data_IF_824093793294
#
_entry.id   IF_824093793294
#
_cell.length_a   1.000
_cell.length_b   1.000
_cell.length_c   1.000
_cell.angle_alpha   90.00
_cell.angle_beta   90.00
_cell.angle_gamma   90.00
#
_symmetry.space_group_name_H-M   'P 1'
#
loop_
_entity.id
_entity.type
_entity.pdbx_description
1 polymer ?
#
# COMPACT_ATOMS: atom_id res chain seq x y z
N UNK A 1 -3.16 9.32 -6.29
CA UNK A 1 -3.81 10.51 -6.45
C UNK A 1 -4.80 10.65 -7.80
N UNK A 2 -6.14 10.03 -8.33
CA UNK A 2 -6.94 10.40 -8.84
C UNK A 2 -7.15 12.15 -9.33
N UNK A 3 -7.46 12.41 -10.09
CA UNK A 3 -7.58 13.51 -10.40
C UNK A 3 -8.65 13.76 -10.20
N UNK A 4 -9.41 14.66 -9.51
CA UNK A 4 -11.63 14.83 -9.97
C UNK A 4 -11.68 15.52 -11.31
N UNK A 5 -12.79 15.13 -11.92
CA UNK A 5 -13.77 14.05 -11.05
C UNK A 5 -13.63 12.14 -11.41
N UNK A 6 -14.13 11.74 -10.03
CA UNK A 6 -13.79 10.07 -9.82
C UNK A 6 -15.26 9.64 -10.85
N UNK A 7 -16.42 10.51 -11.38
CA UNK A 7 -16.62 9.30 -12.35
C UNK A 7 -16.18 9.44 -14.04
N UNK A 8 -15.45 8.58 -14.84
CA UNK A 8 -15.70 8.39 -15.68
C UNK A 8 -16.50 9.04 -16.84
N UNK A 9 -17.54 9.70 -16.70
CA UNK A 9 -18.34 10.68 -17.40
C UNK A 9 -18.15 12.43 -17.01
N UNK A 10 -17.67 12.03 -15.22
CA UNK A 10 -17.64 13.37 -14.63
C UNK A 10 -18.64 14.09 -13.90
N UNK A 11 -19.70 13.27 -13.87
CA UNK A 11 -21.09 13.68 -13.30
C UNK A 11 -20.62 13.83 -11.99
N UNK A 12 -19.79 13.33 -11.22
CA UNK A 12 -19.45 12.80 -9.86
C UNK A 12 -18.31 13.63 -9.38
N UNK A 13 -18.38 15.00 -9.07
CA UNK A 13 -17.33 15.75 -8.93
C UNK A 13 -15.69 14.79 -7.46
N UNK A 14 -16.78 14.52 -6.49
CA UNK A 14 -16.40 14.35 -5.24
C UNK A 14 -16.43 12.76 -5.05
N UNK A 15 -15.28 12.09 -3.98
CA UNK A 15 -15.63 10.17 -3.73
C UNK A 15 -17.06 10.31 -2.77
N UNK A 16 -16.78 11.26 -2.41
CA UNK A 16 -18.09 11.58 -1.59
C UNK A 16 -19.28 11.36 -2.12
N UNK A 17 -19.65 11.86 -3.30
CA UNK A 17 -21.26 11.37 -4.29
C UNK A 17 -21.70 10.25 -4.44
N UNK A 18 -20.92 9.31 -4.07
CA UNK A 18 -21.16 8.58 -4.23
C UNK A 18 -21.35 7.32 -3.32
N UNK A 19 -21.36 7.97 -1.97
CA UNK A 19 -21.86 8.08 -0.87
C UNK A 19 -23.40 7.00 -0.71
N UNK A 20 -24.86 7.51 -1.25
CA UNK A 20 -25.73 7.17 -2.03
C UNK A 20 -26.10 5.81 -2.35
N UNK A 21 -24.90 5.56 -3.11
CA UNK A 21 -24.48 3.77 -3.79
C UNK A 21 -24.36 2.83 -2.45
N UNK A 22 -24.32 2.83 -1.29
CA UNK A 22 -24.07 2.31 -0.74
C UNK A 22 -25.64 1.84 0.31
N UNK A 23 -26.49 2.64 -0.10
CA UNK A 23 -28.07 2.12 0.06
C UNK A 23 -28.37 1.38 -1.07
N UNK A 24 -28.30 2.35 -2.28
CA UNK A 24 -29.31 2.09 -3.52
C UNK A 24 -28.59 0.79 -4.19
N UNK A 25 -27.47 0.23 -4.36
CA UNK A 25 -26.79 -0.57 -5.06
C UNK A 25 -25.73 -1.53 -3.97
N UNK A 26 -25.40 -1.42 -2.86
CA UNK A 26 -24.77 -2.24 -1.96
C UNK A 26 -26.08 -3.00 -0.30
N UNK A 27 -27.20 -2.09 -0.98
CA UNK A 27 -28.66 -3.10 0.16
C UNK A 27 -28.28 -2.14 1.60
N UNK A 28 -27.24 -1.11 2.19
CA UNK A 28 -27.21 -0.68 3.60
C UNK A 28 -28.58 0.01 3.94
N UNK A 29 -28.73 -0.19 5.19
CA UNK A 29 -30.16 0.84 5.62
C UNK A 29 -29.30 2.59 5.22
N UNK A 30 -28.55 2.59 5.77
CA UNK A 30 -28.14 4.42 5.65
C UNK A 30 -26.67 4.70 4.96
N UNK A 31 -26.53 5.08 4.08
CA UNK A 31 -25.36 5.96 3.97
C UNK A 31 -24.18 5.77 5.17
N UNK A 32 -22.74 5.99 4.71
CA UNK A 32 -21.66 5.81 5.63
C UNK A 32 -22.04 7.20 6.47
N UNK A 33 -21.64 7.56 7.28
CA UNK A 33 -21.07 8.90 8.34
C UNK A 33 -19.86 9.29 7.39
N UNK A 34 -20.19 10.35 7.46
CA UNK A 34 -18.74 11.69 7.19
C UNK A 34 -17.55 11.20 7.38
N UNK A 35 -17.13 10.09 9.08
CA UNK A 35 -15.94 9.94 9.58
C UNK A 35 -16.17 8.76 9.69
N UNK A 36 -16.86 7.71 8.77
CA UNK A 36 -16.69 6.05 7.91
C UNK A 36 -15.90 6.73 6.26
N UNK A 37 -16.82 7.77 6.04
CA UNK A 37 -16.50 8.29 4.58
C UNK A 37 -14.87 7.96 4.18
N UNK A 38 -14.29 9.28 5.53
CA UNK A 38 -13.08 9.81 5.49
C UNK A 38 -12.37 8.35 5.62
N UNK A 39 -12.80 7.62 6.66
CA UNK A 39 -11.88 6.71 7.17
C UNK A 39 -11.65 5.41 5.48
N UNK A 40 -12.76 5.36 4.31
CA UNK A 40 -12.58 5.11 3.29
C UNK A 40 -12.12 5.40 2.50
N UNK A 41 -11.72 6.76 2.10
CA UNK A 41 -11.49 7.56 1.31
C UNK A 41 -9.46 7.95 1.70
N UNK A 42 -9.48 7.54 2.86
CA UNK A 42 -7.90 7.51 3.33
C UNK A 42 -7.23 6.27 3.20
N UNK A 43 -8.35 5.17 3.37
CA UNK A 43 -8.15 3.93 2.89
C UNK A 43 -7.38 3.91 1.17
N UNK A 44 -8.77 4.33 0.31
CA UNK A 44 -8.40 4.10 -1.08
C UNK A 44 -7.68 5.20 -1.68
N UNK A 45 -7.19 6.24 -0.83
CA UNK A 45 -6.13 7.08 -1.28
C UNK A 45 -4.64 6.56 -0.50
N UNK A 46 -4.71 5.91 0.13
CA UNK A 46 -3.39 4.73 0.52
C UNK A 46 -3.14 3.71 -0.24
N UNK A 47 -4.06 3.35 -1.48
CA UNK A 47 -3.16 2.28 -2.31
C UNK A 47 -2.74 2.86 -3.73
N UNK A 48 -1.61 2.10 -3.78
CA UNK A 48 -0.55 2.30 -4.50
C UNK A 48 -0.40 0.98 -5.56
N UNK A 49 0.31 1.60 -7.05
CA UNK A 49 -0.08 0.63 -7.70
C UNK A 49 1.33 -0.52 -7.80
N UNK A 50 1.46 -1.62 -8.05
CA UNK A 50 2.53 -2.27 -8.10
C UNK A 50 4.03 -1.54 -8.71
N UNK A 51 5.42 -1.26 -8.51
CA UNK A 51 6.19 -1.43 -9.56
C UNK A 51 6.46 -1.94 -10.61
N UNK A 52 6.59 -1.08 -11.28
CA UNK A 52 6.72 -1.43 -12.53
C UNK A 52 7.55 -2.66 -13.23
N UNK A 53 7.39 -3.34 -13.45
CA UNK A 53 8.19 -4.79 -13.68
C UNK A 53 9.46 -4.99 -14.65
N UNK A 54 9.04 -3.46 -16.22
CA UNK A 54 9.84 -3.82 -17.08
C UNK A 54 10.81 -2.41 -16.60
N UNK A 55 10.92 -1.82 -16.39
CA UNK A 55 11.68 -0.70 -15.75
C UNK A 55 12.94 -1.40 -15.49
N UNK A 56 14.44 -0.39 -15.65
CA UNK A 56 15.86 -1.06 -14.53
C UNK A 56 15.14 -1.06 -13.27
N UNK A 57 16.22 -1.46 -12.31
CA UNK A 57 16.42 -1.43 -11.23
C UNK A 57 16.34 -0.20 -10.41
N UNK A 58 17.37 0.71 -10.75
CA UNK A 58 17.29 2.23 -10.99
C UNK A 58 16.52 3.21 -11.13
N UNK A 59 15.09 2.52 -11.57
CA UNK A 59 14.02 3.24 -12.00
C UNK A 59 13.77 3.65 -13.68
N UNK A 60 15.42 3.62 -14.12
CA UNK A 60 15.53 4.42 -15.66
C UNK A 60 14.35 3.48 -16.80
N UNK A 61 14.06 4.25 -17.68
CA UNK A 61 13.61 3.09 -18.67
C UNK A 61 14.36 2.25 -19.29
N UNK A 62 13.98 0.38 -19.70
CA UNK A 62 14.90 -0.03 -20.28
C UNK A 62 14.64 -0.33 -21.40
N UNK A 63 15.89 -0.34 -22.83
CA UNK A 63 16.14 -0.06 -23.71
C UNK A 63 16.59 -1.55 -23.91
N UNK A 64 15.93 -2.24 -24.57
CA UNK A 64 16.83 -4.02 -25.35
C UNK A 64 17.73 -3.57 -26.42
N UNK A 65 18.64 -4.20 -26.40
CA UNK A 65 19.54 -4.62 -27.34
C UNK A 65 18.47 -5.09 -28.61
N UNK A 66 18.14 -4.15 -29.26
CA UNK A 66 18.15 -4.32 -30.75
C UNK A 66 16.63 -4.82 -31.12
N UNK A 67 15.77 -4.60 -29.85
CA UNK A 67 14.18 -3.83 -29.86
C UNK A 67 13.68 -2.53 -29.93
N UNK A 68 12.50 -2.52 -29.56
CA UNK A 68 11.89 -0.85 -29.26
C UNK A 68 12.52 -0.32 -28.35
N UNK A 69 12.66 0.86 -28.43
CA UNK A 69 13.45 1.94 -27.33
C UNK A 69 12.03 2.86 -27.23
N UNK A 70 12.58 2.77 -25.52
CA UNK A 70 11.01 3.19 -24.64
C UNK A 70 11.73 4.68 -24.09
N UNK A 71 13.32 4.92 -24.50
CA UNK A 71 13.20 6.33 -24.48
C UNK A 71 13.04 7.15 -25.80
N UNK A 72 13.11 6.79 -27.15
CA UNK A 72 12.48 6.99 -28.04
C UNK A 72 11.22 7.17 -27.88
N UNK A 73 10.32 5.91 -27.70
CA UNK A 73 8.75 6.02 -27.64
C UNK A 73 8.36 7.25 -26.18
N UNK A 74 8.90 7.51 -25.05
CA UNK A 74 9.05 8.60 -24.16
C UNK A 74 8.97 10.18 -25.61
N UNK A 75 10.19 10.55 -25.81
CA UNK A 75 10.36 11.06 -26.71
C UNK A 75 9.34 11.35 -27.70
N UNK A 76 8.49 10.48 -28.45
CA UNK A 76 7.51 10.36 -29.36
C UNK A 76 6.35 10.83 -28.61
N UNK A 77 6.05 10.10 -26.88
CA UNK A 77 4.77 10.61 -26.55
C UNK A 77 4.50 12.09 -25.94
N UNK A 78 5.80 12.82 -25.90
CA UNK A 78 5.75 13.97 -25.18
C UNK A 78 5.74 14.81 -26.68
N UNK A 79 6.05 14.49 -27.85
CA UNK A 79 6.60 15.44 -28.73
C UNK A 79 6.01 15.26 -30.32
N UNK A 80 6.02 14.20 -30.33
CA UNK A 80 5.20 13.41 -31.53
C UNK A 80 4.30 13.68 -32.46
N UNK A 81 3.57 14.79 -31.60
CA UNK A 81 2.28 15.15 -32.32
C UNK A 81 1.49 14.27 -33.29
N UNK A 82 1.08 12.93 -32.39
CA UNK A 82 0.81 11.38 -32.74
C UNK A 82 -1.09 11.46 -32.91
N UNK A 83 -1.45 12.00 -32.52
CA UNK A 83 -2.91 12.46 -32.51
C UNK A 83 -3.33 13.63 -33.07
N UNK A 84 -3.18 13.74 -34.82
CA UNK A 84 -3.93 14.87 -35.61
C UNK A 84 -3.14 16.19 -35.41
N UNK A 85 -1.56 15.84 -34.85
CA UNK A 85 -1.13 17.14 -34.61
C UNK A 85 -1.08 17.33 -32.94
N UNK A 86 -1.84 16.58 -32.48
CA UNK A 86 -1.41 16.87 -30.73
C UNK A 86 -0.76 15.52 -30.57
N UNK A 87 -0.13 16.26 -29.17
CA UNK A 87 0.73 15.15 -28.56
C UNK A 87 0.24 14.40 -27.44
N UNK A 88 0.54 13.58 -27.08
CA UNK A 88 -0.13 12.75 -26.14
C UNK A 88 -0.38 12.72 -24.64
N UNK A 89 0.83 13.74 -24.50
CA UNK A 89 0.78 14.83 -23.28
C UNK A 89 -0.44 15.43 -22.87
N UNK A 90 -0.90 16.07 -24.19
CA UNK A 90 -2.01 16.99 -24.41
C UNK A 90 -3.20 17.09 -23.40
N UNK A 91 -3.33 15.31 -23.46
CA UNK A 91 -4.51 14.57 -22.40
C UNK A 91 -3.59 14.11 -21.48
N UNK A 92 -3.09 13.28 -21.84
CA UNK A 92 -2.04 12.14 -21.01
C UNK A 92 -1.59 12.97 -20.29
N UNK A 93 -1.07 13.96 -18.94
CA UNK A 93 0.08 14.82 -18.50
C UNK A 93 0.54 13.68 -17.98
N UNK A 94 1.96 13.62 -17.45
CA UNK A 94 3.06 13.38 -16.34
C UNK A 94 2.67 13.77 -15.32
N UNK A 95 3.10 12.90 -13.97
CA UNK A 95 3.47 11.68 -14.11
C UNK A 95 2.33 10.58 -14.47
N UNK A 96 1.47 10.67 -14.07
CA UNK A 96 0.49 9.84 -14.08
C UNK A 96 0.08 9.55 -15.12
N UNK A 97 -0.24 9.95 -16.48
CA UNK A 97 -0.45 10.06 -17.70
C UNK A 97 -2.48 10.33 -18.24
N UNK A 98 -2.61 11.17 -16.76
CA UNK A 98 -3.87 11.87 -16.55
C UNK A 98 -4.15 13.04 -15.96
N UNK A 99 -5.36 14.16 -16.66
CA UNK A 99 -5.29 15.40 -16.37
C UNK A 99 -6.76 15.76 -15.66
N UNK A 100 -7.12 14.93 -15.27
CA UNK A 100 -8.90 14.67 -14.49
C UNK A 100 -9.90 15.80 -15.94
N UNK A 101 -9.44 15.82 -17.23
CA UNK A 101 -10.21 16.18 -17.99
C UNK A 101 -11.21 15.39 -18.82
N UNK A 102 -12.40 15.99 -18.72
CA UNK A 102 -13.41 15.43 -19.48
C UNK A 102 -13.11 15.70 -20.63
N UNK A 103 -13.34 14.83 -22.01
CA UNK A 103 -12.80 14.56 -23.13
C UNK A 103 -14.55 14.38 -23.77
N UNK A 104 -15.41 15.78 -24.74
CA UNK A 104 -16.59 15.57 -24.99
C UNK A 104 -16.45 14.16 -26.32
N UNK A 105 -17.50 13.55 -26.20
CA UNK A 105 -17.49 12.42 -27.03
C UNK A 105 -17.26 13.01 -28.71
N UNK A 106 -17.40 14.09 -28.90
CA UNK A 106 -17.40 14.75 -30.48
C UNK A 106 -16.04 14.40 -30.90
N UNK A 107 -15.36 14.62 -29.91
CA UNK A 107 -13.47 14.81 -30.18
C UNK A 107 -13.19 13.53 -30.79
N UNK A 108 -14.02 12.55 -30.26
CA UNK A 108 -13.10 11.20 -30.42
C UNK A 108 -14.21 10.39 -31.55
N UNK A 109 -15.57 10.99 -31.49
CA UNK A 109 -16.67 10.43 -32.26
C UNK A 109 -17.44 9.22 -31.26
N UNK A 110 -17.21 9.57 -30.08
CA UNK A 110 -17.77 8.22 -29.55
C UNK A 110 -19.65 8.86 -29.14
N UNK A 111 -20.08 8.03 -28.06
CA UNK A 111 -21.79 8.35 -27.89
C UNK A 111 -21.48 9.25 -26.44
N UNK A 112 -20.69 9.16 -25.33
CA UNK A 112 -20.22 9.82 -24.50
C UNK A 112 -19.15 10.67 -23.90
N UNK A 113 -19.08 11.77 -23.22
CA UNK A 113 -17.98 12.26 -22.77
C UNK A 113 -17.30 11.17 -21.79
N UNK A 114 -15.67 11.54 -21.69
CA UNK A 114 -14.95 10.33 -21.24
C UNK A 114 -14.12 11.64 -21.03
N UNK A 115 -13.54 10.77 -19.16
CA UNK A 115 -12.16 11.03 -19.02
C UNK A 115 -11.31 10.51 -19.75
N UNK A 116 -10.39 11.37 -19.28
CA UNK A 116 -8.86 11.02 -19.79
C UNK A 116 -7.98 9.74 -18.77
N UNK A 117 -8.32 9.04 -19.11
CA UNK A 117 -7.64 7.54 -17.47
C UNK A 117 -5.95 7.51 -17.62
N UNK A 118 -5.54 7.79 -16.69
CA UNK A 118 -4.48 7.77 -15.83
C UNK A 118 -4.15 6.08 -16.74
N UNK A 119 -2.32 6.60 -17.02
CA UNK A 119 -1.85 5.30 -17.60
C UNK A 119 -0.65 4.14 -16.80
N UNK A 120 -0.72 4.32 -15.30
CA UNK A 120 -0.24 3.81 -14.35
C UNK A 120 -0.74 2.39 -14.52
N UNK A 121 0.05 1.34 -14.68
CA UNK A 121 -0.72 -0.02 -14.82
C UNK A 121 -0.91 -0.67 -15.98
N UNK A 122 -0.38 0.11 -17.56
CA UNK A 122 -1.72 -0.46 -19.02
C UNK A 122 -0.56 -1.93 -18.79
N UNK A 123 1.06 -1.95 -18.41
CA UNK A 123 1.28 -3.42 -18.38
C UNK A 123 0.40 -4.63 -18.09
N UNK A 124 -0.28 -4.19 -16.90
CA UNK A 124 -1.25 -5.62 -16.11
C UNK A 124 -2.77 -6.12 -17.23
N UNK A 125 -2.74 -5.00 -18.34
CA UNK A 125 -3.25 -5.22 -19.24
C UNK A 125 -3.51 -6.50 -20.57
N UNK A 126 -1.80 -6.44 -20.66
CA UNK A 126 -1.23 -7.28 -21.56
C UNK A 126 -2.12 -8.54 -20.90
N UNK A 127 -2.05 -9.67 -22.15
CA UNK A 127 -2.35 -11.24 -22.27
C UNK A 127 -3.85 -11.34 -22.17
N UNK A 128 -4.44 -10.46 -22.86
CA UNK A 128 -5.85 -10.96 -23.15
C UNK A 128 -5.54 -10.84 -24.53
N UNK A 129 -6.38 -12.15 -25.41
CA UNK A 129 -6.96 -12.69 -26.66
C UNK A 129 -7.78 -12.57 -26.54
N UNK A 130 -9.06 -11.48 -27.34
CA UNK A 130 -10.39 -11.87 -27.39
C UNK A 130 -11.01 -12.94 -28.37
N UNK A 131 -9.89 -13.55 -28.96
CA UNK A 131 -10.06 -14.79 -29.91
C UNK A 131 -10.03 -16.11 -29.32
N UNK A 132 -9.08 -15.62 -27.72
CA UNK A 132 -9.01 -17.16 -26.82
C UNK A 132 -10.37 -17.78 -26.23
N UNK A 133 -10.43 -18.60 -26.38
CA UNK A 133 -11.31 -18.97 -25.46
C UNK A 133 -11.32 -19.01 -23.88
N UNK A 134 -10.05 -18.58 -23.98
CA UNK A 134 -9.85 -18.74 -22.45
C UNK A 134 -8.97 -17.51 -22.20
N UNK A 135 -8.85 -16.83 -21.64
CA UNK A 135 -7.94 -15.62 -20.79
C UNK A 135 -7.63 -15.87 -19.63
N UNK A 136 -6.56 -15.88 -19.53
CA UNK A 136 -6.00 -16.18 -17.97
C UNK A 136 -5.45 -14.90 -17.16
N UNK A 137 -5.09 -13.75 -18.08
CA UNK A 137 -4.43 -12.74 -17.60
C UNK A 137 -4.78 -11.58 -18.52
N UNK A 138 -4.60 -10.10 -18.56
CA UNK A 138 -5.08 -8.57 -18.87
C UNK A 138 -6.44 -8.57 -19.37
N UNK A 139 -7.29 -7.57 -20.01
CA UNK A 139 -8.59 -7.43 -20.26
C UNK A 139 -8.19 -6.42 -20.87
N UNK A 140 -9.43 -6.01 -22.02
CA UNK A 140 -9.28 -5.00 -23.04
C UNK A 140 -8.94 -3.96 -22.72
N UNK A 141 -8.35 -2.65 -23.88
CA UNK A 141 -8.25 -1.56 -23.91
C UNK A 141 -9.51 -1.05 -24.32
N UNK A 142 -9.79 0.35 -24.26
CA UNK A 142 -10.82 1.31 -24.47
C UNK A 142 -12.21 1.00 -23.26
N UNK A 143 -13.16 1.65 -22.64
CA UNK A 143 -14.33 2.16 -21.63
C UNK A 143 -15.02 0.70 -21.61
N UNK A 144 -14.87 0.05 -23.33
CA UNK A 144 -15.50 -1.22 -23.30
C UNK A 144 -15.20 -2.15 -23.18
N UNK A 145 -13.39 -2.47 -23.04
CA UNK A 145 -12.56 -3.62 -23.58
C UNK A 145 -12.97 -3.75 -24.81
N UNK A 146 -13.27 -3.52 -25.47
CA UNK A 146 -13.26 -4.12 -27.29
C UNK A 146 -12.16 -4.10 -28.10
N UNK A 147 -10.82 -3.65 -27.35
CA UNK A 147 -9.64 -3.99 -28.03
C UNK A 147 -8.63 -4.54 -27.07
N UNK A 148 -8.28 -5.85 -27.98
CA UNK A 148 -7.30 -7.01 -27.24
C UNK A 148 -6.31 -6.37 -27.35
N UNK A 149 -5.39 -5.34 -27.99
CA UNK A 149 -4.15 -4.87 -26.99
C UNK A 149 -3.70 -3.53 -27.97
N UNK A 150 -2.81 -3.02 -26.54
CA UNK A 150 -2.44 -1.87 -26.84
C UNK A 150 -1.84 -1.58 -28.54
N UNK A 151 -1.42 -2.30 -29.06
CA UNK A 151 -0.94 -2.71 -30.45
C UNK A 151 -2.29 -2.30 -31.11
N UNK A 152 -3.58 -2.92 -31.23
CA UNK A 152 -4.61 -2.76 -32.01
C UNK A 152 -5.04 -1.27 -31.91
N UNK A 153 -5.29 -0.72 -30.93
CA UNK A 153 -5.54 0.59 -30.12
C UNK A 153 -4.68 1.47 -31.00
N UNK A 154 -3.61 1.40 -30.83
CA UNK A 154 -2.66 2.96 -31.35
C UNK A 154 -2.35 2.41 -32.91
N UNK A 155 -2.95 1.34 -33.64
CA UNK A 155 -2.91 0.76 -35.07
C UNK A 155 -4.21 2.01 -35.93
N UNK A 156 -5.45 2.30 -34.61
CA UNK A 156 -6.37 2.70 -35.14
C UNK A 156 -6.07 4.18 -35.79
N UNK A 157 -6.91 4.59 -37.14
CA UNK A 157 -6.20 5.71 -38.24
C UNK A 157 -6.29 6.89 -37.73
N UNK A 158 -6.87 6.96 -36.12
CA UNK A 158 -6.43 8.38 -35.54
C UNK A 158 -5.52 8.65 -34.88
N UNK A 159 -4.75 8.03 -34.94
CA UNK A 159 -3.06 7.70 -34.50
C UNK A 159 -2.35 8.16 -35.94
N UNK A 160 -1.33 8.81 -35.84
CA UNK A 160 -0.31 8.89 -36.85
C UNK A 160 1.12 8.34 -36.44
N UNK A 161 1.64 7.62 -36.94
CA UNK A 161 2.82 6.91 -37.04
C UNK A 161 3.63 6.99 -38.07
N UNK A 162 4.39 8.23 -38.77
CA UNK A 162 5.24 7.81 -39.92
C UNK A 162 6.18 6.80 -40.52
N UNK A 163 6.49 5.67 -39.47
CA UNK A 163 7.01 4.62 -39.01
C UNK A 163 6.50 3.49 -38.19
N UNK A 164 6.07 2.62 -38.98
CA UNK A 164 6.10 1.25 -37.55
C UNK A 164 6.55 1.26 -36.33
N UNK A 165 8.34 1.10 -36.27
CA UNK A 165 8.78 1.56 -35.50
C UNK A 165 8.73 2.04 -34.48
N UNK A 166 8.18 3.52 -34.69
CA UNK A 166 7.66 4.66 -33.90
C UNK A 166 6.51 4.38 -33.16
N UNK A 167 5.79 3.46 -33.50
CA UNK A 167 4.47 2.69 -32.61
C UNK A 167 4.90 2.04 -31.87
N UNK A 168 5.68 0.76 -32.38
CA UNK A 168 6.61 -0.11 -31.40
C UNK A 168 7.50 0.45 -30.16
N UNK A 169 7.92 1.68 -30.39
CA UNK A 169 8.52 2.68 -29.38
C UNK A 169 7.89 3.31 -28.66
N UNK A 170 6.86 4.02 -28.76
CA UNK A 170 5.54 4.21 -27.74
C UNK A 170 5.47 3.30 -27.21
N UNK A 171 4.76 2.02 -27.86
CA UNK A 171 4.32 0.61 -27.03
C UNK A 171 5.24 0.54 -26.05
N UNK A 172 6.85 0.61 -25.83
CA UNK A 172 7.78 -0.15 -25.29
C UNK A 172 7.76 1.35 -23.76
N UNK A 173 7.24 2.39 -24.44
CA UNK A 173 7.07 3.43 -23.23
C UNK A 173 5.80 3.01 -22.42
N UNK A 174 4.77 3.18 -23.01
CA UNK A 174 3.46 3.05 -22.13
C UNK A 174 3.47 1.55 -21.60
N UNK A 175 4.14 0.45 -22.04
CA UNK A 175 4.57 -0.57 -21.03
C UNK A 175 5.56 -0.84 -19.78
N UNK A 176 6.51 0.94 -19.75
CA UNK A 176 7.35 0.79 -18.87
C UNK A 176 6.84 2.04 -17.88
N UNK A 177 5.45 2.39 -17.73
CA UNK A 177 4.75 4.25 -18.06
C UNK A 177 4.78 3.71 -16.17
N UNK A 178 5.64 5.22 -15.81
CA UNK A 178 5.65 5.19 -14.10
C UNK A 178 4.46 4.79 -13.17
N UNK A 179 4.07 3.98 -12.46
CA UNK A 179 3.38 3.57 -11.42
C UNK A 179 3.30 4.60 -10.63
N UNK A 180 4.08 5.39 -10.15
CA UNK A 180 4.26 6.14 -9.15
C UNK A 180 5.13 5.17 -7.60
N UNK A 181 5.02 4.03 -8.39
CA UNK A 181 6.17 3.58 -7.06
C UNK A 181 7.07 2.75 -7.54
N UNK A 182 8.26 3.62 -6.88
CA UNK A 182 9.64 3.10 -7.82
C UNK A 182 10.14 1.40 -7.74
N UNK A 183 10.54 1.10 -9.53
CA UNK A 183 10.85 -0.04 -9.75
C UNK A 183 11.13 -1.09 -8.94
N UNK A 184 12.18 -0.67 -8.08
CA UNK A 184 12.75 -1.63 -7.38
C UNK A 184 12.06 -1.82 -6.01
N UNK A 185 10.78 -1.28 -5.68
CA UNK A 185 10.51 -1.38 -4.20
C UNK A 185 10.28 -3.42 -4.44
N UNK A 186 10.03 -3.77 -3.15
CA UNK A 186 9.94 -5.42 -3.35
C UNK A 186 10.81 -6.27 -3.80
N UNK A 187 12.24 -5.49 -4.28
CA UNK A 187 13.08 -6.17 -4.97
C UNK A 187 14.09 -6.60 -3.98
N UNK A 188 14.64 -7.93 -3.77
CA UNK A 188 15.46 -8.13 -2.64
C UNK A 188 16.59 -8.94 -3.61
N UNK A 189 17.78 -8.66 -2.63
CA UNK A 189 19.26 -9.79 -2.80
C UNK A 189 19.73 -10.60 -1.43
N UNK A 190 19.78 -11.83 -1.26
CA UNK A 190 20.59 -12.31 -0.30
C UNK A 190 21.89 -12.50 -0.36
N UNK A 191 22.65 -11.84 0.60
CA UNK A 191 24.18 -12.30 0.63
C UNK A 191 24.16 -13.49 1.42
N UNK A 192 25.17 -14.59 1.02
CA UNK A 192 25.79 -15.72 1.37
C UNK A 192 27.26 -15.60 1.90
N UNK A 193 28.28 -14.49 1.62
CA UNK A 193 29.15 -14.29 1.41
C UNK A 193 30.35 -15.43 0.54
N UNK A 194 29.35 -16.07 -0.85
CA UNK A 194 29.64 -16.74 -1.74
C UNK A 194 29.49 -15.88 -3.32
N UNK A 195 28.54 -15.25 -3.09
CA UNK A 195 27.83 -14.13 -4.26
C UNK A 195 28.32 -13.16 -4.37
N UNK A 196 29.14 -12.66 -3.97
CA UNK A 196 29.51 -10.79 -3.36
C UNK A 196 29.35 -10.19 -5.23
N UNK A 197 30.06 -10.60 -5.46
CA UNK A 197 30.08 -9.59 -7.08
C UNK A 197 28.79 -9.22 -7.74
N UNK A 198 27.65 -9.89 -8.08
CA UNK A 198 26.44 -9.54 -8.62
C UNK A 198 25.60 -9.16 -7.85
N UNK A 199 25.93 -9.39 -6.43
CA UNK A 199 24.92 -9.36 -5.72
C UNK A 199 25.34 -7.84 -4.77
N UNK A 200 26.11 -7.20 -5.19
CA UNK A 200 27.04 -5.77 -4.16
C UNK A 200 26.13 -4.86 -5.62
N UNK A 201 26.51 -5.14 -7.22
CA UNK A 201 26.09 -4.15 -7.87
C UNK A 201 24.34 -3.52 -7.30
N UNK A 202 23.75 -4.47 -7.48
CA UNK A 202 22.24 -4.21 -7.41
C UNK A 202 22.33 -3.86 -6.00
N UNK A 203 22.76 -3.73 -4.93
CA UNK A 203 22.18 -3.79 -3.85
C UNK A 203 22.81 -2.31 -3.70
N UNK A 204 24.26 -1.88 -4.43
CA UNK A 204 24.62 -0.59 -4.80
C UNK A 204 23.47 0.24 -5.26
N UNK A 205 22.89 -0.23 -6.37
CA UNK A 205 22.10 0.59 -7.40
C UNK A 205 21.11 1.00 -5.75
N UNK A 206 20.15 -0.39 -5.08
CA UNK A 206 18.82 0.60 -4.60
C UNK A 206 19.75 1.00 -3.11
N UNK A 207 20.70 1.37 -2.70
CA UNK A 207 21.04 2.11 -1.64
C UNK A 207 21.79 3.48 -2.45
N UNK A 208 21.98 3.66 -3.76
CA UNK A 208 21.68 5.01 -4.27
C UNK A 208 20.42 5.50 -4.13
N UNK A 209 19.95 4.85 -5.01
CA UNK A 209 18.34 5.30 -5.30
C UNK A 209 17.66 5.67 -3.24
N UNK A 210 17.68 5.08 -2.78
CA UNK A 210 17.30 5.68 -1.33
C UNK A 210 18.26 6.83 -0.65
N UNK A 211 19.31 6.88 -0.90
CA UNK A 211 20.18 8.10 -0.67
C UNK A 211 19.26 9.30 -1.73
N UNK A 212 18.68 9.05 -2.81
CA UNK A 212 17.68 9.98 -3.74
C UNK A 212 16.29 10.82 -2.90
N UNK A 213 16.06 9.40 -2.18
CA UNK A 213 14.67 9.45 -1.36
C UNK A 213 13.20 8.45 -1.80
N UNK A 214 13.14 8.14 -3.41
CA UNK A 214 12.16 7.08 -3.85
C UNK A 214 11.94 5.90 -3.61
N UNK A 215 13.28 5.30 -2.73
CA UNK A 215 12.64 4.27 -1.63
C UNK A 215 13.54 4.48 -0.45
N UNK A 216 12.81 3.71 -0.09
CA UNK A 216 13.80 2.78 1.76
C UNK A 216 14.76 1.58 1.13
N UNK A 217 15.58 1.37 2.09
CA UNK A 217 16.13 -0.06 1.86
C UNK A 217 16.71 -0.52 3.40
N UNK A 218 16.11 -1.67 3.33
CA UNK A 218 15.85 -2.32 4.53
C UNK A 218 17.35 -3.18 4.42
N UNK A 219 17.82 -4.45 5.71
CA UNK A 219 18.41 -5.83 5.22
C UNK A 219 17.84 -6.17 6.60
N UNK A 220 17.56 -7.63 6.72
CA UNK A 220 17.15 -8.89 7.49
C UNK A 220 18.14 -9.41 7.64
N UNK A 221 18.73 -10.68 8.75
CA UNK A 221 19.33 -11.16 8.55
C UNK A 221 19.60 -12.33 9.95
N UNK A 222 20.99 -12.55 9.93
CA UNK A 222 21.33 -13.34 11.78
C UNK A 222 22.51 -12.45 12.09
N UNK A 223 23.29 -12.87 13.34
CA UNK A 223 24.14 -12.40 13.99
C UNK A 223 24.71 -13.40 13.58
N UNK A 224 26.30 -13.82 14.18
CA UNK A 224 27.16 -15.11 14.68
C UNK A 224 26.33 -15.71 15.81
N UNK A 225 25.78 -15.51 16.70
CA UNK A 225 24.62 -15.80 17.76
C UNK A 225 23.54 -16.98 17.14
N UNK A 226 23.45 -17.03 15.63
CA UNK A 226 21.64 -17.26 15.03
C UNK A 226 21.15 -16.17 15.51
N UNK A 227 20.74 -15.28 16.06
CA UNK A 227 19.80 -14.53 16.29
C UNK A 227 19.40 -13.71 15.38
N UNK A 228 18.24 -13.92 15.10
CA UNK A 228 17.69 -12.69 13.59
C UNK A 228 17.91 -11.21 14.33
N UNK A 229 18.22 -10.21 13.18
CA UNK A 229 18.64 -9.55 13.05
C UNK A 229 18.25 -8.20 12.17
N UNK A 230 17.99 -6.84 11.69
CA UNK A 230 17.28 -6.25 11.59
C UNK A 230 18.30 -5.05 11.71
N UNK A 231 18.17 -4.08 9.82
CA UNK A 231 18.95 -2.59 9.34
C UNK A 231 18.07 -2.22 9.10
N UNK A 232 18.62 -1.20 9.13
CA UNK A 232 17.59 -0.02 7.87
C UNK A 232 18.51 1.12 8.01
N UNK A 233 18.74 1.42 6.51
CA UNK A 233 19.72 2.72 6.11
C UNK A 233 18.91 4.09 6.07
N UNK A 234 19.94 4.66 7.20
CA UNK A 234 19.41 6.64 7.67
C UNK A 234 20.86 7.43 7.23
N UNK A 235 20.60 8.11 6.27
CA UNK A 235 21.84 8.81 5.87
C UNK A 235 23.04 8.38 5.76
N UNK A 236 23.33 7.01 4.81
CA UNK A 236 24.37 6.57 4.12
C UNK A 236 24.84 5.67 5.49
N UNK A 237 23.92 5.41 6.17
CA UNK A 237 24.77 4.55 7.41
C UNK A 237 23.80 3.33 8.16
N UNK A 238 23.92 2.42 8.10
CA UNK A 238 23.14 1.40 8.74
C UNK A 238 22.78 1.21 10.07
N UNK A 239 21.50 1.53 10.17
CA UNK A 239 21.36 1.50 12.01
C UNK A 239 20.69 -0.27 12.28
N UNK A 240 21.34 -0.38 13.33
CA UNK A 240 20.67 -2.19 13.90
C UNK A 240 19.61 -1.83 14.50
N UNK A 241 19.17 -2.86 14.36
CA UNK A 241 17.84 -2.96 15.36
C UNK A 241 17.85 -2.88 17.00
N UNK A 242 18.98 -2.50 17.21
CA UNK A 242 19.44 -2.62 18.68
C UNK A 242 20.05 -1.46 19.30
N UNK A 243 19.51 -0.21 20.26
CA UNK A 243 20.23 1.14 20.02
C UNK A 243 21.59 1.11 20.74
N UNK A 244 21.74 -0.28 21.71
CA UNK A 244 23.34 0.12 22.26
C UNK A 244 24.03 -0.21 20.94
N UNK A 245 23.83 -0.33 19.72
CA UNK A 245 24.60 -0.81 18.73
C UNK A 245 25.03 0.53 17.78
N UNK A 246 26.85 0.67 16.85
CA UNK A 246 26.49 1.72 16.45
C UNK A 246 26.08 1.34 15.01
N UNK A 247 26.04 2.41 14.49
CA UNK A 247 25.55 2.48 13.13
C UNK A 247 27.15 1.99 12.12
N UNK A 248 26.58 0.80 11.01
CA UNK A 248 27.70 0.70 10.46
C UNK A 248 27.65 1.18 8.77
N UNK A 249 28.38 1.19 8.52
CA UNK A 249 28.88 1.67 6.60
C UNK A 249 28.05 0.28 5.97
N UNK A 250 28.07 0.14 4.82
CA UNK A 250 27.71 -0.76 4.09
C UNK A 250 28.40 -2.06 3.91
N UNK A 251 30.10 -1.35 3.76
CA UNK A 251 30.77 -2.55 3.53
C UNK A 251 31.07 -3.13 5.22
N UNK A 252 30.69 -2.78 6.53
CA UNK A 252 30.74 -3.04 7.50
C UNK A 252 29.56 -4.42 7.44
N UNK A 253 28.45 -3.97 7.33
CA UNK A 253 27.18 -4.81 7.13
C UNK A 253 27.17 -5.77 6.49
N UNK A 254 27.86 -5.86 4.96
CA UNK A 254 27.85 -6.63 4.43
C UNK A 254 29.51 -7.83 4.72
N UNK A 255 29.98 -7.63 5.46
CA UNK A 255 30.81 -8.42 5.99
C UNK A 255 30.88 -9.39 7.49
N UNK A 256 29.33 -8.88 7.41
CA UNK A 256 28.75 -9.99 8.21
C UNK A 256 27.88 -11.11 7.60
N UNK A 257 27.80 -11.43 6.14
CA UNK A 257 27.03 -12.07 5.47
C UNK A 257 28.28 -13.21 5.18
N UNK A 258 27.39 -14.41 5.51
CA UNK A 258 28.19 -15.98 5.29
C UNK A 258 27.16 -17.25 5.68
N UNK A 259 27.96 -18.57 5.17
CA UNK A 259 27.25 -19.75 5.09
C UNK A 259 26.26 -19.72 6.83
N UNK A 260 24.93 -19.44 6.82
CA UNK A 260 24.16 -19.47 8.17
C UNK A 260 24.18 -17.79 8.88
N UNK A 261 24.75 -17.00 8.13
CA UNK A 261 24.69 -16.11 8.74
C UNK A 261 23.87 -14.71 7.51
N UNK A 262 23.20 -15.35 6.53
CA UNK A 262 22.83 -14.82 5.09
C UNK A 262 21.97 -13.18 5.92
N UNK A 263 22.48 -12.63 4.78
CA UNK A 263 21.73 -11.07 4.88
C UNK A 263 20.74 -11.08 3.63
N UNK A 264 19.60 -10.49 3.49
CA UNK A 264 18.65 -10.15 2.48
C UNK A 264 18.61 -8.56 2.87
N UNK A 265 18.94 -7.84 1.49
CA UNK A 265 18.56 -6.48 1.33
C UNK A 265 17.59 -6.50 0.73
N UNK A 266 16.32 -5.45 1.31
CA UNK A 266 15.37 -5.16 0.57
C UNK A 266 15.01 -3.82 0.15
N UNK A 267 14.82 -3.22 -0.70
CA UNK A 267 14.03 -1.99 -1.04
C UNK A 267 12.76 -1.82 -0.82
N UNK A 268 12.07 -0.77 -0.39
CA UNK A 268 11.15 -1.01 0.76
C UNK A 268 10.48 0.34 0.02
N UNK A 269 8.89 0.64 0.31
CA UNK A 269 8.57 1.65 -0.27
C UNK A 269 9.12 2.92 1.10
N UNK A 270 9.47 4.11 0.27
CA UNK A 270 9.72 5.38 1.20
C UNK A 270 9.26 5.77 2.44
N UNK A 271 9.34 5.81 3.72
CA UNK A 271 8.66 5.56 4.69
C UNK A 271 8.51 4.85 6.02
N UNK A 272 8.85 2.98 5.18
CA UNK A 272 8.28 2.17 5.52
C UNK A 272 9.74 1.36 6.34
N UNK A 273 10.65 2.22 6.27
CA UNK A 273 11.80 1.02 6.47
C UNK A 273 12.08 0.84 7.61
N UNK A 274 11.64 1.74 8.88
CA UNK A 274 11.74 1.28 10.25
C UNK A 274 10.71 0.58 10.51
N UNK A 275 9.37 0.47 10.28
CA UNK A 275 8.79 -0.56 10.43
C UNK A 275 8.77 -2.17 9.87
N UNK A 276 9.96 -1.94 8.58
CA UNK A 276 10.07 -3.57 7.63
C UNK A 276 11.26 -3.79 8.35
N UNK A 277 12.42 -2.94 9.06
CA UNK A 277 13.61 -2.98 9.08
C UNK A 277 14.19 -3.10 10.48
N UNK A 278 13.40 -2.31 11.45
CA UNK A 278 14.12 -2.04 12.94
C UNK A 278 13.06 -1.96 14.17
N UNK A 279 11.93 -1.62 13.77
CA UNK A 279 10.73 -1.50 14.88
C UNK A 279 9.75 -2.13 14.22
N UNK A 280 9.34 -3.31 14.37
CA UNK A 280 8.19 -3.53 13.67
C UNK A 280 6.41 -3.20 13.74
N UNK A 281 6.43 -2.60 14.95
CA UNK A 281 4.75 -2.34 15.57
C UNK A 281 4.54 -0.44 15.65
N UNK A 282 5.99 -0.12 15.04
CA UNK A 282 6.54 1.64 15.45
C UNK A 282 6.15 2.10 16.62
N UNK A 283 6.35 1.97 17.62
CA UNK A 283 5.86 1.85 18.90
C UNK A 283 7.26 2.73 19.92
N UNK A 284 8.39 2.55 18.80
CA UNK A 284 9.52 3.68 19.61
C UNK A 284 10.34 2.80 19.60
N UNK A 285 10.59 1.45 20.51
CA UNK A 285 11.49 0.13 20.52
C UNK A 285 12.02 -0.24 19.74
N UNK A 286 13.34 -0.99 19.35
CA UNK A 286 14.07 -1.32 18.50
C UNK A 286 13.39 -2.86 18.41
N UNK A 287 13.66 -3.50 17.68
CA UNK A 287 12.96 -5.18 17.83
C UNK A 287 13.81 -5.51 18.45
N UNK A 288 15.61 -5.50 18.37
CA UNK A 288 16.43 -6.29 19.39
C UNK A 288 15.71 -5.86 20.97
N UNK A 289 15.64 -4.62 21.09
CA UNK A 289 16.25 -4.66 22.18
C UNK A 289 14.66 -4.91 23.18
N UNK A 290 13.61 -5.04 22.56
CA UNK A 290 12.58 -5.22 22.65
C UNK A 290 12.75 -7.41 23.26
N UNK A 291 12.83 -8.05 22.00
CA UNK A 291 13.73 -9.42 22.08
C UNK A 291 14.66 -9.53 23.92
N UNK A 292 15.23 -8.45 23.52
CA UNK A 292 16.63 -8.42 25.08
C UNK A 292 15.48 -8.29 26.31
N UNK A 293 14.53 -7.32 26.31
CA UNK A 293 13.96 -7.33 26.89
C UNK A 293 12.54 -8.52 27.76
N UNK A 294 12.63 -9.04 26.87
CA UNK A 294 11.39 -10.79 26.59
C UNK A 294 10.41 -10.20 26.42
N UNK A 295 9.84 -8.95 25.52
CA UNK A 295 8.60 -8.41 24.90
C UNK A 295 8.75 -8.69 23.36
N UNK A 296 7.46 -8.68 23.30
CA UNK A 296 7.06 -8.84 21.64
C UNK A 296 7.19 -7.95 20.64
N UNK A 297 8.25 -8.08 20.20
CA UNK A 297 8.65 -6.65 18.89
C UNK A 297 7.19 -6.51 17.93
N UNK A 298 6.09 -7.48 17.54
CA UNK A 298 5.28 -7.48 17.15
C UNK A 298 3.72 -6.89 18.23
N UNK A 299 4.03 -6.27 19.34
CA UNK A 299 2.74 -6.02 20.20
C UNK A 299 3.33 -4.23 20.62
N UNK A 300 2.85 -3.52 20.20
CA UNK A 300 3.15 -2.35 20.35
C UNK A 300 2.38 -1.10 21.91
N UNK A 301 1.76 -2.23 22.28
CA UNK A 301 1.19 -2.43 24.32
C UNK A 301 2.16 -2.58 24.86
N UNK A 302 3.48 -3.53 24.79
CA UNK A 302 4.81 -4.48 26.11
C UNK A 302 5.91 -3.73 25.43
N UNK A 303 6.56 -2.55 25.35
CA UNK A 303 7.58 -1.74 25.32
C UNK A 303 8.84 -2.64 26.02
N UNK A 304 8.23 -3.54 27.21
CA UNK A 304 8.91 -3.74 28.27
C UNK A 304 8.95 -2.85 29.59
N UNK A 305 8.54 -3.02 30.75
CA UNK A 305 8.80 -2.29 32.17
C UNK A 305 10.07 -1.93 32.43
N UNK A 306 10.30 -0.37 31.89
CA UNK A 306 11.31 0.29 31.90
C UNK A 306 10.70 1.75 31.47
N UNK A 307 11.25 2.68 32.21
CA UNK A 307 10.84 4.01 32.20
C UNK A 307 10.84 4.73 30.32
N UNK A 308 10.25 5.35 30.35
CA UNK A 308 9.80 6.00 29.21
C UNK A 308 10.78 7.33 29.30
N UNK A 309 11.26 7.24 27.96
CA UNK A 309 12.23 8.08 27.43
C UNK A 309 11.95 9.86 27.49
N UNK A 310 12.14 9.93 28.92
CA UNK A 310 11.85 11.19 29.72
C UNK A 310 13.40 11.80 28.99
N UNK A 311 12.46 12.86 27.85
CA UNK A 311 13.70 13.58 26.87
C UNK A 311 13.33 14.09 25.73
N UNK A 312 12.49 14.49 25.57
CA UNK A 312 11.71 15.83 24.26
C UNK A 312 10.49 16.74 25.26
N UNK A 313 11.18 17.42 25.47
CA UNK A 313 11.01 18.80 26.08
C UNK A 313 9.76 19.35 24.92
N UNK A 314 8.62 18.55 24.36
CA UNK A 314 7.37 19.10 23.84
C UNK A 314 6.42 20.16 24.59
N UNK A 315 6.87 21.28 24.30
CA UNK A 315 5.49 22.48 25.38
C UNK A 315 4.51 21.96 24.88
N UNK A 316 3.61 22.07 26.46
CA UNK A 316 2.32 21.14 26.49
C UNK A 316 1.53 22.06 24.95
N UNK A 317 0.68 21.07 24.68
CA UNK A 317 -1.18 20.90 24.31
C UNK A 317 -1.52 19.75 24.91
N UNK A 318 -2.20 20.32 25.93
CA UNK A 318 -3.48 19.02 26.26
C UNK A 318 -4.10 18.83 25.15
N UNK A 319 -4.02 17.49 24.71
CA UNK A 319 -4.80 17.17 23.64
C UNK A 319 -5.81 16.21 24.69
N UNK A 320 -7.22 16.45 24.92
CA UNK A 320 -8.62 16.00 25.24
C UNK A 320 -8.19 14.12 24.67
N UNK A 321 -7.95 13.26 25.34
CA UNK A 321 -7.82 12.27 25.44
C UNK A 321 -8.78 11.54 24.40
N UNK A 322 -8.86 10.31 23.28
CA UNK A 322 -9.51 10.07 22.12
C UNK A 322 -10.18 8.86 23.14
N UNK A 323 -11.10 8.06 22.69
CA UNK A 323 -11.73 6.71 22.40
C UNK A 323 -10.17 5.89 22.24
N UNK A 324 -9.59 4.95 22.56
CA UNK A 324 -8.71 3.76 22.45
C UNK A 324 -8.91 2.68 22.14
N UNK A 325 -9.10 2.11 20.91
CA UNK A 325 -9.13 0.62 20.91
C UNK A 325 -8.11 -0.06 20.40
N UNK A 326 -7.88 -1.06 21.37
CA UNK A 326 -6.48 -1.79 21.41
C UNK A 326 -6.62 -2.88 20.42
N UNK A 327 -5.70 -3.42 19.99
CA UNK A 327 -5.84 -5.02 19.10
C UNK A 327 -6.41 -5.69 20.02
N UNK A 328 -7.95 -6.65 19.20
CA UNK A 328 -8.42 -8.05 20.07
C UNK A 328 -7.59 -8.80 19.66
N UNK A 329 -7.18 -9.53 21.08
CA UNK A 329 -6.39 -10.55 21.21
C UNK A 329 -7.43 -11.63 21.91
N UNK A 330 -6.76 -13.15 21.65
CA UNK A 330 -6.26 -13.64 20.41
C UNK A 330 -7.14 -13.19 19.65
N UNK A 331 -6.64 -13.45 18.10
CA UNK A 331 -6.66 -13.20 16.66
C UNK A 331 -5.55 -14.33 16.33
N UNK A 332 -6.27 -15.23 15.83
CA UNK A 332 -7.12 -15.94 15.67
C UNK A 332 -7.44 -16.11 16.96
N UNK A 333 -9.02 -16.05 17.14
CA UNK A 333 -9.57 -16.38 18.51
C UNK A 333 -10.45 -17.60 18.42
N UNK A 334 -9.89 -18.69 19.52
CA UNK A 334 -10.52 -20.21 19.73
C UNK A 334 -11.33 -20.58 20.80
N UNK A 335 -11.40 -19.20 21.46
CA UNK A 335 -12.59 -19.49 22.97
C UNK A 335 -12.87 -18.36 23.24
N UNK A 336 -12.14 -17.12 23.44
CA UNK A 336 -12.56 -16.07 23.61
C UNK A 336 -11.57 -14.88 23.05
N UNK A 337 -12.14 -13.84 23.20
CA UNK A 337 -11.78 -12.66 22.81
C UNK A 337 -11.35 -11.06 23.28
N UNK A 338 -10.44 -10.77 23.65
CA UNK A 338 -10.13 -9.56 24.86
C UNK A 338 -10.20 -8.36 23.58
N UNK A 339 -11.32 -7.22 24.46
CA UNK A 339 -11.49 -6.37 23.28
C UNK A 339 -11.20 -5.28 24.74
N UNK A 340 -9.92 -4.67 24.84
CA UNK A 340 -9.41 -3.64 25.29
C UNK A 340 -9.37 -2.13 24.86
N UNK A 341 -10.15 -1.06 25.68
CA UNK A 341 -10.41 0.28 24.85
C UNK A 341 -10.45 1.50 26.33
N UNK A 342 -9.45 2.06 25.89
CA UNK A 342 -9.64 3.40 26.59
C UNK A 342 -10.57 4.66 26.61
N UNK A 343 -11.68 4.98 27.44
CA UNK A 343 -12.53 5.93 27.39
C UNK A 343 -11.63 7.19 28.48
N UNK A 344 -11.78 8.50 27.64
CA UNK A 344 -11.31 9.02 27.74
C UNK A 344 -12.06 10.25 28.92
N UNK A 345 -12.97 9.81 29.07
CA UNK A 345 -14.21 10.71 30.20
C UNK A 345 -15.17 9.98 30.73
N UNK A 346 -15.18 9.98 31.79
CA UNK A 346 -16.49 8.85 32.46
C UNK A 346 -17.70 9.11 31.10
N UNK A 347 -18.03 7.38 30.30
CA UNK A 347 -19.27 8.02 29.68
C UNK A 347 -19.73 6.59 29.37
N UNK A 348 -21.16 6.28 28.82
CA UNK A 348 -21.67 5.26 28.14
C UNK A 348 -20.76 4.48 27.05
N UNK A 349 -20.64 3.51 27.02
CA UNK A 349 -19.72 2.42 26.41
C UNK A 349 -20.83 1.69 25.76
N UNK A 350 -20.46 1.15 24.32
CA UNK A 350 -21.36 0.10 24.05
C UNK A 350 -20.31 -0.62 23.12
N UNK A 351 -20.34 -2.19 23.11
CA UNK A 351 -19.66 -3.27 22.55
C UNK A 351 -20.34 -4.17 21.88
N UNK A 352 -20.54 -3.64 20.05
CA UNK A 352 -21.24 -4.40 19.21
C UNK A 352 -20.31 -5.46 18.54
N UNK A 353 -20.53 -6.58 18.23
CA UNK A 353 -19.99 -7.71 17.52
C UNK A 353 -20.66 -7.70 15.99
N UNK A 354 -20.12 -7.65 14.66
CA UNK A 354 -20.62 -7.86 13.91
C UNK A 354 -20.35 -9.25 12.38
N UNK A 355 -21.16 -9.96 12.18
CA UNK A 355 -20.32 -10.49 11.15
C UNK A 355 -20.24 -9.97 9.70
N UNK A 356 -19.21 -10.30 8.80
CA UNK A 356 -19.05 -9.89 7.35
C UNK A 356 -20.09 -9.14 6.70
N UNK A 357 -21.56 -9.55 6.92
CA UNK A 357 -22.86 -9.14 5.93
C UNK A 357 -23.15 -7.62 7.15
N UNK A 358 -22.47 -8.02 8.22
CA UNK A 358 -22.72 -6.17 9.10
C UNK A 358 -23.91 -6.70 10.21
N UNK A 359 -24.21 -8.25 10.12
CA UNK A 359 -25.54 -8.13 10.84
C UNK A 359 -25.10 -8.82 12.55
N UNK A 360 -25.45 -7.47 13.24
CA UNK A 360 -25.24 -7.79 14.69
C UNK A 360 -25.21 -8.87 15.55
N UNK A 361 -24.40 -9.45 15.96
CA UNK A 361 -24.77 -11.05 16.68
C UNK A 361 -24.61 -10.59 17.79
N UNK A 362 -23.75 -9.68 18.88
CA UNK A 362 -23.58 -9.89 20.24
C UNK A 362 -23.72 -8.20 20.55
N UNK A 363 -24.54 -7.34 21.49
CA UNK A 363 -23.98 -5.64 22.04
C UNK A 363 -24.22 -6.05 23.26
N UNK A 364 -23.71 -5.45 23.84
CA UNK A 364 -23.16 -5.09 25.44
C UNK A 364 -23.01 -3.81 25.82
N UNK A 365 -23.93 -3.01 26.66
CA UNK A 365 -23.76 -1.64 27.07
C UNK A 365 -23.33 -1.00 28.43
N UNK A 366 -22.79 -0.64 28.61
CA UNK A 366 -22.69 -0.29 30.35
C UNK A 366 -22.25 1.09 30.63
N UNK A 367 -21.75 1.85 31.39
CA UNK A 367 -21.21 2.87 31.93
C UNK A 367 -19.42 2.70 32.30
N UNK A 368 -18.91 3.26 31.73
CA UNK A 368 -17.22 3.41 32.10
C UNK A 368 -16.68 4.30 32.80
N UNK A 369 -16.07 4.87 33.52
CA UNK A 369 -15.04 5.92 34.30
C UNK A 369 -14.14 5.98 32.81
N UNK A 370 -13.52 7.07 33.13
CA UNK A 370 -11.95 7.41 32.29
C UNK A 370 -11.39 6.48 32.87
N UNK A 371 -10.43 6.30 31.56
CA UNK A 371 -9.19 5.29 31.95
C UNK A 371 -9.08 3.57 30.68
N UNK A 372 -8.87 2.85 31.20
CA UNK A 372 -8.46 1.50 30.32
C UNK A 372 -9.54 0.51 30.96
N UNK A 373 -10.34 -0.42 30.10
CA UNK A 373 -11.07 -0.99 30.46
C UNK A 373 -11.29 -2.10 29.59
N UNK A 374 -11.53 -3.39 30.05
CA UNK A 374 -11.68 -4.98 28.78
C UNK A 374 -12.95 -5.51 29.08
N UNK A 375 -13.11 -5.78 27.86
CA UNK A 375 -14.47 -6.94 27.76
C UNK A 375 -13.59 -7.92 27.23
N UNK A 376 -14.11 -9.12 27.77
CA UNK A 376 -14.02 -10.66 27.17
C UNK A 376 -15.38 -11.33 26.40
N UNK A 377 -14.89 -11.68 25.39
CA UNK A 377 -16.13 -11.92 24.28
C UNK A 377 -15.32 -13.56 24.12
N UNK A 378 -16.48 -14.31 24.95
CA UNK A 378 -16.34 -15.99 24.69
C UNK A 378 -17.04 -16.31 23.42
N UNK A 379 -16.96 -15.55 22.29
CA UNK A 379 -17.47 -16.37 20.86
C UNK A 379 -18.76 -16.54 20.67
N UNK A 380 -19.97 -15.83 21.63
CA UNK A 380 -21.16 -16.54 21.77
C UNK A 380 -21.99 -14.85 20.85
N UNK A 381 -22.99 -15.11 20.51
CA UNK A 381 -23.99 -14.36 20.05
C UNK A 381 -25.16 -14.03 20.95
N UNK A 382 -25.86 -12.84 21.01
CA UNK A 382 -26.74 -12.90 22.03
C UNK A 382 -28.07 -14.14 22.05
N UNK A 383 -27.88 -15.03 21.03
CA UNK A 383 -28.15 -15.95 21.49
C UNK A 383 -28.06 -17.15 22.21
N UNK A 384 -26.92 -17.02 22.70
CA UNK A 384 -25.70 -17.77 23.19
C UNK A 384 -25.47 -19.35 22.39
N UNK A 385 -25.52 -19.28 21.27
CA UNK A 385 -25.02 -19.99 20.31
C UNK A 385 -23.65 -19.13 19.77
N UNK A 386 -22.43 -20.27 19.68
CA UNK A 386 -21.34 -20.05 19.48
C UNK A 386 -20.95 -19.79 17.46
N UNK A 387 -20.56 -18.90 17.61
CA UNK A 387 -20.30 -17.98 16.52
C UNK A 387 -19.02 -19.39 15.61
N UNK A 388 -19.33 -19.32 14.37
CA UNK A 388 -19.30 -20.21 13.21
C UNK A 388 -17.73 -19.78 12.92
N UNK A 389 -16.55 -19.93 12.58
CA UNK A 389 -15.31 -19.96 12.15
C UNK A 389 -15.62 -18.55 11.26
N UNK A 390 -14.29 -17.78 11.14
CA UNK A 390 -14.78 -16.54 10.55
C UNK A 390 -14.63 -15.01 10.56
N UNK A 391 -14.45 -14.50 10.18
CA UNK A 391 -14.27 -12.58 10.37
C UNK A 391 -15.27 -12.30 10.66
N UNK A 392 -15.31 -11.26 11.71
CA UNK A 392 -15.93 -10.28 12.75
C UNK A 392 -15.57 -9.60 12.87
N UNK A 393 -16.59 -8.34 13.48
CA UNK A 393 -15.93 -7.12 13.08
C UNK A 393 -16.46 -6.82 14.86
N UNK A 394 -15.62 -5.88 15.61
CA UNK A 394 -16.19 -5.83 17.09
C UNK A 394 -15.82 -3.95 16.76
N UNK A 395 -17.16 -3.50 17.49
CA UNK A 395 -17.18 -2.26 17.47
C UNK A 395 -17.45 -1.57 18.89
N UNK A 396 -16.65 -0.65 19.48
CA UNK A 396 -16.63 -0.04 20.43
C UNK A 396 -17.13 1.56 20.56
N UNK A 397 -18.07 2.06 21.32
CA UNK A 397 -18.62 3.13 21.03
C UNK A 397 -18.68 3.72 22.44
N UNK A 398 -18.08 4.91 22.47
CA UNK A 398 -18.21 5.56 23.84
C UNK A 398 -18.13 7.30 23.67
N UNK A 399 -18.84 8.18 24.44
CA UNK A 399 -19.17 9.44 24.03
C UNK A 399 -19.22 10.35 23.03
N UNK A 400 -19.90 9.58 22.01
CA UNK A 400 -20.26 9.96 20.29
C UNK A 400 -18.90 9.32 19.66
N UNK A 401 -17.65 9.08 20.37
CA UNK A 401 -16.71 8.08 19.21
C UNK A 401 -16.91 6.92 19.16
N UNK A 402 -16.48 6.10 18.00
CA UNK A 402 -16.51 4.81 17.27
C UNK A 402 -15.23 4.09 16.93
N UNK A 403 -14.76 3.06 17.35
CA UNK A 403 -13.87 2.28 16.92
C UNK A 403 -14.44 1.06 16.48
N UNK A 404 -13.58 0.25 15.25
CA UNK A 404 -14.48 -0.90 14.54
C UNK A 404 -12.85 -1.52 14.77
N UNK A 405 -12.40 -2.97 15.19
CA UNK A 405 -11.27 -3.88 14.48
C UNK A 405 -12.04 -5.12 14.13
N UNK A 406 -11.14 -6.15 13.39
CA UNK A 406 -11.13 -7.21 13.02
C UNK A 406 -11.34 -8.24 13.43
N UNK A 407 -11.69 -9.24 13.87
CA UNK A 407 -11.14 -10.20 14.70
C UNK A 407 -11.40 -11.68 14.28
N UNK A 408 -10.28 -12.79 13.70
CA UNK A 408 -11.06 -14.04 13.15
C UNK A 408 -10.92 -14.88 14.22
N UNK A 409 -12.30 -15.84 14.28
CA UNK A 409 -12.79 -17.09 15.11
C UNK A 409 -12.12 -18.07 14.74
N UNK A 410 -11.25 -19.00 14.69
CA UNK A 410 -10.56 -20.21 14.63
C UNK A 410 -11.07 -21.42 15.41
N UNK A 411 -11.26 -22.32 14.82
CA UNK A 411 -11.61 -23.57 15.47
C UNK A 411 -10.21 -24.17 15.75
#
# INVERSE_FOLDING_TARGET
TETTPFHWRGDRPQLIDFNGAFVSLMGRESQLFDYEFADLESFIFSLAYPPNPYRNLDGSLSDGNGGPSAEKGSFLFQFGGLFGGIECTGCHTLPHGQNGVIIPAMIFNGEQDLDVPQLQNLYEKRGFDEHATQNVRGFGYTHDGAMGSIDEFLDAPRFNFERPEDRLDVIAYLMQFDTGVHAAVGAQWTMDGTNEAEGLDRIETIVDASLVGPIGVIAKGRDGSGDARGWTLEAGFWRPDRESEETMSLSELLALAGPGHELTFTAVYPGTERRLGIDRDLDGYLDRDEIDMGTDPGDPEDPGTGPSPSGLEDGGLEIAGRLEFEPIWPNPARGAARIAYTVPAPNSVSIDIHDVMGRRLRSESFAAPAGRHEFVWDLHGDDHELVPSGLYFVRVTAGGAQKTQRVVVGR
#
